data_IF_928188470768
#
_entry.id   IF_928188470768
#
_cell.length_a   1.000
_cell.length_b   1.000
_cell.length_c   1.000
_cell.angle_alpha   90.00
_cell.angle_beta   90.00
_cell.angle_gamma   90.00
#
_symmetry.space_group_name_H-M   'P 1'
#
loop_
_entity.id
_entity.type
_entity.pdbx_description
1 polymer ?
#
# COMPACT_ATOMS: atom_id res chain seq x y z
N UNK A 1 0.02 -23.43 -5.04
CA UNK A 1 -0.76 -22.27 -4.78
C UNK A 1 -2.34 -22.99 -5.03
N UNK A 2 -2.65 -23.40 -3.39
CA UNK A 2 -3.76 -23.83 -2.87
C UNK A 2 -4.71 -22.56 -3.78
N UNK A 3 -6.03 -23.10 -4.32
CA UNK A 3 -7.17 -22.40 -4.73
C UNK A 3 -7.75 -21.82 -3.10
N UNK A 4 -7.77 -20.52 -3.01
CA UNK A 4 -8.24 -19.42 -1.64
C UNK A 4 -9.66 -20.20 -1.81
N UNK A 5 -9.84 -20.71 -0.59
CA UNK A 5 -10.98 -21.01 0.18
C UNK A 5 -12.22 -19.43 -0.30
N UNK A 6 -13.36 -20.12 -0.80
CA UNK A 6 -13.83 -18.51 -0.42
C UNK A 6 -14.62 -18.13 1.07
N UNK A 7 -13.96 -17.20 1.37
CA UNK A 7 -14.09 -16.41 2.99
C UNK A 7 -12.68 -16.75 3.63
N UNK A 8 -11.55 -17.38 3.21
CA UNK A 8 -10.31 -17.39 3.85
C UNK A 8 -9.26 -15.75 3.80
N UNK A 9 -9.15 -15.02 4.72
CA UNK A 9 -8.42 -13.18 4.41
C UNK A 9 -6.72 -14.34 4.63
N UNK A 10 -6.11 -13.55 3.94
CA UNK A 10 -4.82 -14.09 3.68
C UNK A 10 -3.82 -12.69 4.04
N UNK A 11 -2.54 -13.08 5.10
CA UNK A 11 -1.94 -11.73 5.39
C UNK A 11 -0.34 -11.83 4.44
N UNK A 12 -0.47 -10.30 4.41
CA UNK A 12 0.96 -10.11 3.63
C UNK A 12 1.75 -9.67 3.87
N UNK A 13 3.60 -9.94 4.20
CA UNK A 13 4.72 -9.52 4.99
C UNK A 13 5.29 -8.91 4.22
N UNK A 14 6.29 -7.49 4.10
CA UNK A 14 7.19 -7.18 3.39
C UNK A 14 8.47 -7.78 4.13
N UNK A 15 9.48 -8.61 2.96
CA UNK A 15 10.39 -9.48 2.80
C UNK A 15 11.72 -8.90 1.75
N UNK A 16 12.57 -9.36 2.20
CA UNK A 16 14.07 -8.13 0.94
C UNK A 16 13.87 -9.89 -0.21
N UNK A 17 13.84 -9.31 -1.41
CA UNK A 17 13.97 -10.44 -2.64
C UNK A 17 15.57 -9.91 -3.39
N UNK A 18 15.53 -11.25 -4.34
CA UNK A 18 16.57 -10.36 -5.52
C UNK A 18 15.39 -10.09 -6.35
N UNK A 19 16.55 -8.82 -6.84
CA UNK A 19 15.93 -7.85 -7.96
C UNK A 19 15.22 -8.64 -8.93
N UNK A 20 15.57 -9.84 -9.41
CA UNK A 20 15.22 -10.48 -10.78
C UNK A 20 13.32 -11.00 -10.51
N UNK A 21 13.59 -11.94 -8.87
CA UNK A 21 12.26 -12.15 -8.71
C UNK A 21 11.13 -10.75 -8.52
N UNK A 22 11.39 -9.58 -8.51
CA UNK A 22 10.84 -8.23 -8.59
C UNK A 22 10.32 -8.01 -10.07
N UNK A 23 10.68 -8.79 -11.33
CA UNK A 23 10.37 -8.44 -12.28
C UNK A 23 9.01 -8.76 -13.05
N UNK A 24 8.71 -8.11 -13.99
CA UNK A 24 7.26 -8.64 -14.51
C UNK A 24 7.43 -9.68 -15.19
N UNK A 25 8.19 -10.85 -15.46
CA UNK A 25 8.43 -12.17 -15.67
C UNK A 25 7.71 -13.30 -14.45
N UNK A 26 8.13 -12.37 -13.56
CA UNK A 26 7.79 -13.37 -12.70
C UNK A 26 6.77 -13.42 -11.62
N UNK A 27 5.34 -12.34 -12.23
CA UNK A 27 4.34 -11.72 -11.64
C UNK A 27 4.09 -11.49 -10.28
N UNK A 28 5.44 -10.62 -9.67
CA UNK A 28 5.36 -10.17 -8.13
C UNK A 28 4.03 -9.39 -7.53
N UNK A 29 4.44 -10.27 -6.24
CA UNK A 29 3.78 -9.16 -5.32
C UNK A 29 4.64 -8.19 -4.41
N UNK A 30 4.86 -7.04 -4.25
CA UNK A 30 6.13 -6.06 -4.31
C UNK A 30 5.35 -4.86 -3.94
N UNK A 31 6.34 -4.52 -2.49
CA UNK A 31 6.13 -2.96 -2.50
C UNK A 31 7.43 -2.30 -2.82
N UNK A 32 6.91 -1.26 -3.58
CA UNK A 32 7.95 -0.23 -3.99
C UNK A 32 8.46 -0.57 -5.01
N UNK A 33 9.74 0.22 -5.23
CA UNK A 33 10.41 0.03 -6.44
C UNK A 33 9.77 0.43 -7.83
N UNK A 34 10.12 -0.01 -9.11
CA UNK A 34 9.48 0.73 -10.36
C UNK A 34 8.40 -0.53 -10.35
N UNK A 35 7.31 -0.22 -10.96
CA UNK A 35 5.76 -0.63 -11.36
C UNK A 35 6.76 -2.21 -12.36
N UNK A 36 6.37 -3.49 -11.67
CA UNK A 36 5.91 -4.34 -12.75
C UNK A 36 5.23 -4.84 -13.50
N UNK A 37 5.06 -4.07 -14.32
CA UNK A 37 3.91 -4.16 -15.80
C UNK A 37 3.57 -5.11 -16.22
N UNK A 38 2.19 -5.68 -16.17
CA UNK A 38 2.08 -6.83 -16.30
C UNK A 38 1.49 -6.91 -18.11
N UNK A 39 0.78 -5.73 -18.38
CA UNK A 39 0.64 -5.60 -19.67
C UNK A 39 2.01 -4.60 -20.33
N UNK A 40 2.52 -5.15 -21.44
CA UNK A 40 3.18 -3.75 -21.94
C UNK A 40 2.36 -2.93 -22.99
N UNK A 41 1.12 -2.82 -23.00
CA UNK A 41 0.12 -2.05 -24.10
C UNK A 41 -0.55 -1.59 -22.68
N UNK A 42 -1.08 -0.28 -23.45
CA UNK A 42 -2.29 0.42 -22.90
C UNK A 42 -2.28 1.06 -21.36
N UNK A 43 -0.62 1.25 -21.04
CA UNK A 43 -0.12 1.84 -19.72
C UNK A 43 -0.75 3.27 -19.22
N UNK A 44 -1.25 3.47 -18.21
CA UNK A 44 -1.56 4.71 -17.17
C UNK A 44 -0.41 6.12 -17.74
N UNK A 45 -1.21 6.80 -18.87
CA UNK A 45 -0.34 8.04 -19.00
C UNK A 45 0.20 8.65 -18.04
N UNK A 46 0.80 10.09 -18.07
CA UNK A 46 1.36 10.67 -17.11
C UNK A 46 0.08 11.68 -16.93
N UNK A 47 -0.86 11.65 -17.14
CA UNK A 47 -2.07 12.36 -16.76
C UNK A 47 -2.89 11.57 -15.43
N UNK A 48 -2.94 10.38 -15.99
CA UNK A 48 -3.93 9.51 -14.88
C UNK A 48 -2.92 9.40 -13.81
N UNK A 49 -1.44 8.97 -14.09
CA UNK A 49 -0.77 8.93 -12.91
C UNK A 49 -0.26 10.29 -12.70
N UNK A 50 -0.97 11.51 -12.04
CA UNK A 50 -0.96 12.58 -11.88
C UNK A 50 -1.63 12.44 -10.49
N UNK A 51 -1.17 13.47 -9.58
CA UNK A 51 -1.88 13.78 -8.01
C UNK A 51 -2.94 15.18 -8.57
N UNK A 52 -4.31 14.24 -8.23
CA UNK A 52 -5.54 15.20 -8.36
C UNK A 52 -5.06 16.56 -7.27
N UNK A 53 -4.40 16.79 -6.80
CA UNK A 53 -4.62 18.21 -5.59
C UNK A 53 -3.01 18.93 -6.08
N UNK A 54 -2.30 18.21 -6.21
CA UNK A 54 -1.05 18.82 -6.62
C UNK A 54 -0.40 18.76 -7.99
N UNK A 55 -1.19 18.07 -8.97
CA UNK A 55 -0.75 17.62 -10.47
C UNK A 55 0.92 17.04 -10.20
N UNK A 56 1.37 16.72 -9.47
CA UNK A 56 2.84 16.07 -9.40
C UNK A 56 2.39 14.38 -10.01
N UNK A 57 3.52 14.22 -10.66
CA UNK A 57 3.50 12.42 -10.66
C UNK A 57 3.52 11.67 -9.55
N UNK A 58 2.22 10.92 -9.52
CA UNK A 58 2.47 9.37 -8.42
C UNK A 58 3.46 8.77 -8.59
N UNK A 59 4.23 8.46 -7.28
CA UNK A 59 4.90 7.69 -6.82
C UNK A 59 4.01 6.06 -7.00
N UNK A 60 5.09 4.97 -7.37
CA UNK A 60 4.21 3.48 -7.47
C UNK A 60 4.83 2.99 -5.72
N UNK A 61 3.40 2.93 -5.41
CA UNK A 61 3.56 2.31 -3.68
C UNK A 61 3.70 0.91 -3.95
N UNK A 62 2.74 0.31 -4.39
CA UNK A 62 3.22 -1.65 -4.10
C UNK A 62 1.89 -2.12 -5.96
N UNK A 63 2.20 -3.34 -5.87
CA UNK A 63 1.06 -3.99 -6.50
C UNK A 63 1.11 -5.50 -5.60
N UNK A 64 0.27 -5.95 -6.24
CA UNK A 64 -0.20 -7.23 -5.99
C UNK A 64 -0.85 -8.02 -7.05
N UNK A 65 -0.36 -9.40 -7.45
CA UNK A 65 -0.80 -10.20 -8.24
C UNK A 65 -1.61 -11.42 -7.45
N UNK A 66 -3.21 -10.99 -8.13
CA UNK A 66 -4.17 -11.37 -7.68
C UNK A 66 -5.03 -12.45 -8.67
N UNK A 67 -5.01 -13.32 -9.03
CA UNK A 67 -5.73 -14.45 -10.47
C UNK A 67 -6.68 -14.15 -9.90
N UNK A 68 -7.94 -14.85 -10.62
CA UNK A 68 -9.34 -15.08 -10.54
C UNK A 68 -9.32 -16.57 -11.29
N UNK A 69 -9.06 -17.26 -9.94
CA UNK A 69 -9.52 -18.96 -10.87
C UNK A 69 -11.18 -19.01 -11.31
N UNK A 70 -11.18 -19.54 -12.55
CA UNK A 70 -12.30 -19.81 -13.17
C UNK A 70 -12.47 -18.66 -14.10
N UNK A 71 -11.74 -17.72 -14.23
CA UNK A 71 -12.07 -16.90 -15.17
C UNK A 71 -10.99 -16.46 -16.13
N UNK A 72 -10.62 -17.19 -17.45
CA UNK A 72 -10.23 -17.24 -18.48
C UNK A 72 -9.64 -15.67 -18.68
N UNK A 73 -10.11 -14.84 -18.74
CA UNK A 73 -9.65 -13.46 -19.07
C UNK A 73 -8.95 -13.07 -17.77
N UNK A 74 -8.75 -13.70 -16.70
CA UNK A 74 -7.97 -12.90 -15.66
C UNK A 74 -6.75 -14.19 -15.13
N UNK A 75 -6.56 -14.77 -15.65
CA UNK A 75 -5.55 -15.91 -15.32
C UNK A 75 -4.54 -15.18 -14.77
N UNK A 76 -3.77 -14.06 -15.44
CA UNK A 76 -2.69 -13.25 -14.99
C UNK A 76 -3.35 -11.54 -14.09
N UNK A 77 -3.53 -11.33 -13.13
CA UNK A 77 -4.06 -10.08 -12.58
C UNK A 77 -3.17 -9.25 -11.80
N UNK A 78 -2.96 -8.01 -12.18
CA UNK A 78 -2.30 -7.03 -11.20
C UNK A 78 -3.18 -5.94 -10.94
N UNK A 79 -3.02 -5.75 -9.24
CA UNK A 79 -3.28 -4.02 -9.01
C UNK A 79 -2.02 -3.87 -8.45
N UNK A 80 -2.21 -2.11 -9.27
CA UNK A 80 -1.07 -1.86 -8.95
C UNK A 80 -1.67 -0.23 -7.94
N UNK A 81 -0.71 0.15 -7.19
CA UNK A 81 -1.15 1.14 -6.24
C UNK A 81 -0.22 2.44 -6.37
N UNK A 82 -0.60 3.53 -6.43
CA UNK A 82 -0.04 4.98 -6.87
C UNK A 82 0.12 6.02 -5.54
N UNK A 83 0.80 6.75 -4.80
CA UNK A 83 0.45 7.55 -4.28
C UNK A 83 1.01 8.63 -4.44
N UNK A 84 0.55 9.87 -4.33
CA UNK A 84 1.60 11.19 -3.99
C UNK A 84 2.59 11.58 -2.85
N UNK A 85 3.82 12.06 -3.16
CA UNK A 85 4.74 11.84 -1.99
C UNK A 85 5.16 13.38 -1.64
N UNK A 86 4.47 14.55 -2.48
CA UNK A 86 4.41 15.86 -1.82
C UNK A 86 3.46 15.87 -0.48
N UNK A 87 3.69 16.73 0.70
CA UNK A 87 3.32 17.20 1.78
C UNK A 87 2.25 18.52 0.80
N UNK A 88 1.00 18.39 1.68
CA UNK A 88 0.30 17.97 2.03
C UNK A 88 -0.36 16.61 1.29
N UNK A 89 -0.12 16.54 0.50
CA UNK A 89 -0.97 15.67 -0.92
C UNK A 89 -0.52 14.18 -0.16
N UNK A 90 -0.17 13.42 0.54
CA UNK A 90 0.67 12.37 0.50
C UNK A 90 -0.17 11.59 0.80
N UNK A 91 -1.63 11.65 0.79
CA UNK A 91 -2.88 11.25 0.40
C UNK A 91 -3.58 10.96 -1.17
N UNK A 92 -2.81 11.51 -2.32
CA UNK A 92 -3.38 11.12 -3.98
C UNK A 92 -3.07 10.05 -4.42
N UNK A 93 -3.92 8.89 -3.59
CA UNK A 93 -4.15 7.61 -4.39
C UNK A 93 -4.54 7.33 -5.33
N UNK A 94 -4.16 6.31 -6.41
CA UNK A 94 -4.83 6.21 -7.24
C UNK A 94 -4.60 4.43 -7.62
N UNK A 95 -5.51 3.47 -7.84
CA UNK A 95 -4.96 2.11 -7.94
C UNK A 95 -5.33 1.67 -9.61
N UNK A 96 -4.83 0.63 -10.10
CA UNK A 96 -5.40 0.54 -11.74
C UNK A 96 -5.05 -1.03 -11.28
N UNK A 97 -6.26 -1.96 -12.27
CA UNK A 97 -6.23 -3.42 -12.69
C UNK A 97 -5.47 -3.08 -13.84
N UNK A 98 -5.05 -4.52 -14.36
CA UNK A 98 -4.45 -4.98 -15.22
C UNK A 98 -4.97 -6.58 -15.24
N UNK A 99 -5.14 -6.90 -16.32
CA UNK A 99 -5.04 -8.50 -16.30
C UNK A 99 -5.17 -9.53 -18.04
N UNK A 100 -4.71 -10.29 -17.72
CA UNK A 100 -4.53 -10.94 -19.02
C UNK A 100 -5.04 -12.63 -19.25
N UNK A 101 -5.55 -13.26 -20.41
CA UNK A 101 -5.26 -14.34 -20.28
C UNK A 101 -4.36 -14.93 -19.97
N UNK A 102 -4.10 -16.57 -19.78
CA UNK A 102 -2.77 -17.76 -19.78
C UNK A 102 -2.31 -17.54 -21.22
N UNK A 103 -2.67 -17.58 -22.48
CA UNK A 103 -2.48 -17.27 -23.93
C UNK A 103 -2.24 -15.71 -24.78
N UNK A 104 -1.28 -14.91 -24.32
CA UNK A 104 -1.26 -13.88 -24.36
C UNK A 104 0.13 -13.52 -24.95
N UNK A 105 0.47 -12.02 -25.50
CA UNK A 105 1.31 -11.83 -26.67
C UNK A 105 2.83 -11.51 -25.55
N UNK A 106 2.86 -11.51 -24.32
CA UNK A 106 3.27 -10.84 -23.39
C UNK A 106 4.31 -11.52 -22.35
N UNK A 107 3.95 -12.95 -21.87
CA UNK A 107 4.30 -14.17 -21.32
C UNK A 107 4.67 -15.31 -21.97
N UNK A 108 5.08 -16.16 -21.54
CA UNK A 108 5.41 -17.72 -22.28
C UNK A 108 3.99 -18.32 -21.40
N UNK A 109 3.36 -18.97 -22.39
CA UNK A 109 2.08 -19.97 -21.67
C UNK A 109 2.98 -21.15 -20.62
N UNK A 110 4.42 -21.54 -20.64
CA UNK A 110 5.36 -22.12 -19.21
C UNK A 110 5.37 -21.11 -18.41
N UNK A 111 5.78 -21.46 -16.57
CA UNK A 111 5.59 -20.70 -15.78
C UNK A 111 7.09 -20.28 -15.91
N UNK A 112 7.32 -18.91 -15.54
CA UNK A 112 8.87 -18.98 -15.50
C UNK A 112 9.91 -19.82 -14.33
N UNK A 113 11.59 -19.46 -14.51
CA UNK A 113 12.27 -20.25 -13.79
C UNK A 113 12.16 -19.42 -12.65
N UNK A 114 12.16 -20.60 -11.35
CA UNK A 114 12.88 -20.49 -9.98
C UNK A 114 14.13 -20.24 -9.97
N UNK A 115 14.82 -20.43 -10.64
CA UNK A 115 16.47 -20.83 -10.78
C UNK A 115 16.42 -18.81 -11.02
N UNK A 116 17.73 -18.61 -10.75
CA UNK A 116 18.51 -16.95 -10.95
C UNK A 116 18.77 -16.84 -12.40
N UNK A 117 18.19 -15.97 -13.75
CA UNK A 117 19.17 -15.59 -14.48
C UNK A 117 20.94 -16.28 -14.72
N UNK A 118 21.11 -16.71 -15.72
CA UNK A 118 22.61 -16.45 -15.94
C UNK A 118 22.94 -15.06 -16.35
N UNK A 119 24.13 -15.06 -15.06
CA UNK A 119 24.50 -13.31 -14.55
C UNK A 119 24.94 -12.70 -16.35
N UNK A 120 24.04 -11.92 -16.70
CA UNK A 120 24.05 -11.19 -17.14
C UNK A 120 23.24 -9.86 -16.74
N UNK A 121 24.71 -8.74 -16.52
CA UNK A 121 24.07 -7.67 -16.21
C UNK A 121 23.21 -6.72 -16.92
N UNK A 122 22.15 -7.26 -17.18
CA UNK A 122 20.99 -6.81 -18.35
C UNK A 122 20.52 -5.62 -17.41
N UNK A 123 20.86 -4.79 -18.41
CA UNK A 123 20.33 -3.16 -18.28
C UNK A 123 18.90 -3.26 -18.03
N UNK A 124 18.34 -2.02 -17.06
CA UNK A 124 17.37 -1.62 -16.52
C UNK A 124 16.10 -1.33 -17.51
N UNK A 125 15.62 -1.82 -18.59
CA UNK A 125 15.10 -2.44 -19.69
C UNK A 125 14.16 -1.14 -19.81
N UNK A 126 14.04 0.08 -19.96
CA UNK A 126 13.32 1.33 -19.79
C UNK A 126 12.46 1.10 -21.23
N UNK A 127 12.72 0.46 -21.88
CA UNK A 127 11.83 -0.02 -23.22
C UNK A 127 11.03 -1.17 -23.04
N UNK A 128 9.57 -0.99 -22.95
CA UNK A 128 8.47 -2.33 -23.06
C UNK A 128 8.92 -3.46 -24.72
N UNK A 129 8.48 -4.53 -24.45
CA UNK A 129 7.90 -5.20 -25.73
C UNK A 129 7.05 -4.43 -26.66
N UNK A 130 6.47 -4.29 -26.54
CA UNK A 130 5.30 -2.75 -27.19
C UNK A 130 5.96 -1.96 -27.66
N UNK A 131 6.98 -1.49 -27.30
CA UNK A 131 8.02 0.09 -27.91
C UNK A 131 7.65 0.90 -26.86
N UNK A 132 6.81 0.89 -25.56
CA UNK A 132 6.73 1.89 -25.17
C UNK A 132 7.62 2.27 -24.22
N UNK A 133 8.19 3.56 -24.12
CA UNK A 133 9.53 4.23 -23.62
C UNK A 133 8.88 4.48 -21.81
N UNK A 134 9.82 3.52 -20.99
CA UNK A 134 9.60 4.21 -19.74
C UNK A 134 10.17 5.15 -19.22
N UNK A 135 9.58 6.07 -18.15
CA UNK A 135 10.03 7.55 -17.70
C UNK A 135 11.27 6.88 -16.75
N UNK A 136 12.68 7.46 -16.90
CA UNK A 136 14.07 7.03 -16.18
C UNK A 136 13.84 7.24 -14.97
N UNK A 137 13.08 7.85 -14.02
CA UNK A 137 12.71 8.31 -12.81
C UNK A 137 12.18 7.05 -11.93
N UNK A 138 10.67 6.91 -12.70
CA UNK A 138 9.67 6.26 -11.97
C UNK A 138 9.42 4.62 -12.62
N UNK A 139 9.68 4.93 -13.96
CA UNK A 139 9.48 3.70 -14.64
C UNK A 139 7.90 3.68 -15.38
N UNK A 140 6.96 4.53 -15.26
CA UNK A 140 5.89 4.93 -15.56
C UNK A 140 6.43 5.39 -17.13
N UNK A 141 5.12 5.39 -17.96
CA UNK A 141 4.61 5.31 -19.42
C UNK A 141 5.55 7.24 -19.57
N UNK A 142 6.62 6.67 -20.18
CA UNK A 142 7.70 8.16 -20.57
C UNK A 142 7.31 8.86 -21.66
N UNK A 143 6.21 9.70 -22.24
CA UNK A 143 6.55 10.07 -23.36
C UNK A 143 7.45 11.50 -23.86
N UNK A 144 7.55 11.99 -22.87
CA UNK A 144 8.57 12.94 -23.33
C UNK A 144 10.06 12.71 -23.37
N UNK A 145 10.81 12.89 -24.43
CA UNK A 145 12.19 12.87 -24.84
C UNK A 145 13.08 13.76 -24.10
N UNK A 146 14.13 13.69 -23.73
CA UNK A 146 15.67 14.43 -23.75
C UNK A 146 15.86 15.31 -25.41
N UNK A 147 15.50 16.63 -25.35
CA UNK A 147 15.59 16.90 -26.64
C UNK A 147 16.94 17.17 -27.21
N UNK A 148 18.15 16.90 -26.15
CA UNK A 148 19.44 16.45 -26.28
C UNK A 148 20.12 15.09 -26.55
N UNK A 149 19.38 14.53 -26.23
CA UNK A 149 20.03 12.94 -26.45
C UNK A 149 18.95 12.65 -27.14
N UNK A 150 18.04 12.57 -27.42
CA UNK A 150 16.74 12.04 -27.77
C UNK A 150 16.53 9.96 -27.35
N UNK A 151 17.25 10.15 -26.41
CA UNK A 151 17.43 8.74 -25.59
C UNK A 151 16.90 8.29 -24.46
N UNK A 152 16.70 9.15 -23.34
CA UNK A 152 16.07 9.62 -22.11
C UNK A 152 14.81 10.14 -22.36
N UNK A 153 14.11 9.07 -21.43
CA UNK A 153 12.27 9.27 -21.57
C UNK A 153 11.74 9.84 -20.35
N UNK A 154 10.74 10.52 -19.96
CA UNK A 154 10.73 11.33 -18.56
C UNK A 154 8.74 11.47 -18.58
N UNK A 155 8.03 10.98 -18.06
CA UNK A 155 6.65 11.27 -17.67
C UNK A 155 6.15 12.79 -17.32
N UNK A 156 7.42 13.45 -16.89
CA UNK A 156 7.01 14.93 -16.79
C UNK A 156 8.76 15.84 -16.64
N UNK A 157 8.40 17.15 -16.58
CA UNK A 157 9.23 17.98 -16.47
C UNK A 157 10.01 18.20 -15.47
N UNK A 158 9.48 17.79 -14.47
CA UNK A 158 10.06 17.67 -13.02
C UNK A 158 10.57 16.58 -12.86
N UNK A 159 10.71 15.19 -13.49
CA UNK A 159 11.28 13.92 -13.38
C UNK A 159 12.56 14.45 -14.45
N UNK A 160 12.29 14.91 -15.23
CA UNK A 160 13.23 15.43 -16.27
C UNK A 160 14.17 16.34 -15.32
N UNK A 161 14.37 17.45 -14.89
CA UNK A 161 14.59 17.84 -14.43
C UNK A 161 15.40 17.58 -12.83
N UNK A 162 14.46 16.67 -11.98
CA UNK A 162 15.29 15.62 -11.01
C UNK A 162 16.18 14.66 -11.83
N UNK A 163 16.33 14.09 -13.03
CA UNK A 163 17.38 13.28 -13.54
C UNK A 163 18.30 13.96 -13.71
N UNK A 164 18.25 15.49 -14.80
CA UNK A 164 19.20 16.03 -14.95
C UNK A 164 20.35 17.15 -13.94
N UNK A 165 19.40 16.73 -12.63
CA UNK A 165 20.86 17.11 -11.70
C UNK A 165 21.26 16.05 -10.75
N UNK A 166 20.36 14.86 -10.65
CA UNK A 166 20.93 13.66 -10.24
C UNK A 166 21.97 12.85 -11.00
N UNK A 167 22.33 13.23 -12.73
CA UNK A 167 23.27 12.28 -12.92
C UNK A 167 23.16 12.55 -14.88
N UNK A 168 21.78 12.55 -15.13
CA UNK A 168 21.69 12.92 -16.55
C UNK A 168 22.63 13.74 -17.25
N UNK A 169 22.60 15.27 -16.38
CA UNK A 169 23.52 16.51 -17.54
C UNK A 169 25.11 15.57 -17.36
N UNK A 170 25.49 15.06 -16.69
CA UNK A 170 27.09 14.23 -17.53
C UNK A 170 26.56 13.20 -18.24
N UNK A 171 25.82 12.08 -17.76
CA UNK A 171 25.80 10.91 -19.19
C UNK A 171 25.17 11.56 -20.56
N UNK A 172 24.16 12.30 -20.36
CA UNK A 172 23.66 12.74 -21.66
C UNK A 172 24.11 12.98 -22.81
N UNK A 173 25.65 13.69 -22.59
CA UNK A 173 26.74 13.17 -23.76
C UNK A 173 27.36 12.33 -24.09
N UNK A 174 26.82 11.17 -23.61
CA UNK A 174 27.93 9.70 -23.22
C UNK A 174 27.10 8.84 -24.08
N UNK A 175 27.56 8.49 -25.53
CA UNK A 175 26.71 7.41 -26.22
C UNK A 175 26.59 6.13 -25.71
N UNK A 176 27.36 5.79 -24.85
CA UNK A 176 27.61 4.38 -24.21
C UNK A 176 26.75 3.24 -23.09
N UNK A 177 26.48 4.46 -22.27
CA UNK A 177 26.18 4.21 -20.67
C UNK A 177 24.98 4.98 -20.40
N UNK A 178 24.08 5.66 -21.09
CA UNK A 178 22.77 5.82 -20.50
C UNK A 178 21.75 5.07 -19.84
N UNK A 179 21.95 3.54 -20.14
CA UNK A 179 20.75 2.57 -19.50
C UNK A 179 21.41 1.89 -18.33
N UNK A 180 23.02 2.11 -18.40
CA UNK A 180 23.81 1.16 -17.00
C UNK A 180 23.51 1.79 -15.98
N UNK A 181 23.37 3.22 -15.40
CA UNK A 181 23.41 4.08 -14.47
C UNK A 181 21.54 4.30 -14.14
N UNK A 182 21.06 4.53 -13.84
CA UNK A 182 20.19 5.35 -13.31
C UNK A 182 20.11 5.84 -11.78
N UNK A 183 20.90 6.66 -11.62
CA UNK A 183 21.06 7.56 -10.42
C UNK A 183 19.78 7.35 -9.29
N UNK A 184 19.96 7.02 -7.90
CA UNK A 184 18.94 6.85 -7.01
C UNK A 184 18.57 8.80 -6.46
N UNK A 185 17.13 9.00 -7.17
CA UNK A 185 16.75 10.01 -7.32
C UNK A 185 15.64 10.06 -5.92
N UNK A 186 15.83 9.18 -4.96
CA UNK A 186 15.34 9.38 -3.78
C UNK A 186 13.16 9.49 -4.29
N UNK A 187 13.33 8.86 -5.22
CA UNK A 187 11.91 8.94 -5.83
C UNK A 187 11.27 7.66 -5.70
N UNK A 188 11.88 6.49 -5.82
CA UNK A 188 11.30 5.23 -5.54
C UNK A 188 10.72 4.96 -4.26
N UNK A 189 10.11 4.20 -3.94
CA UNK A 189 9.97 3.54 -2.55
C UNK A 189 10.91 2.57 -2.67
N UNK A 190 11.78 2.04 -1.66
CA UNK A 190 12.50 0.68 -1.81
C UNK A 190 11.42 -0.19 -1.79
N UNK A 191 12.30 -1.41 -2.48
CA UNK A 191 11.72 -2.20 -2.85
C UNK A 191 11.52 -3.80 -2.05
N UNK A 192 10.46 -4.45 -1.70
CA UNK A 192 10.49 -5.58 -1.19
C UNK A 192 9.45 -6.68 -1.58
N UNK A 193 9.41 -8.13 -1.28
CA UNK A 193 8.82 -8.95 -1.93
C UNK A 193 7.37 -9.03 -0.86
N UNK A 194 5.83 -9.17 -1.37
CA UNK A 194 5.43 -9.20 -0.42
C UNK A 194 5.32 -10.64 -0.29
N UNK A 195 5.02 -11.63 0.48
CA UNK A 195 5.07 -13.19 0.99
C UNK A 195 3.58 -12.90 1.62
N UNK A 196 2.46 -13.90 0.69
CA UNK A 196 1.19 -14.13 0.98
C UNK A 196 1.38 -15.13 2.04
N UNK A 197 0.56 -15.24 2.70
CA UNK A 197 0.37 -16.25 3.94
C UNK A 197 -0.73 -16.81 4.04
N UNK A 198 -2.03 -17.71 4.60
CA UNK A 198 -3.17 -17.93 5.28
C UNK A 198 -3.14 -17.14 6.77
N UNK A 199 -4.39 -16.67 6.69
CA UNK A 199 -4.56 -16.37 8.26
C UNK A 199 -4.88 -17.78 9.21
N UNK A 200 -4.37 -18.20 9.96
CA UNK A 200 -4.55 -19.12 10.75
C UNK A 200 -6.46 -19.11 11.23
N UNK A 201 -7.18 -19.80 10.90
CA UNK A 201 -7.93 -19.66 11.80
C UNK A 201 -8.16 -20.32 13.31
N UNK A 202 -7.61 -19.48 14.35
CA UNK A 202 -7.82 -19.71 15.34
C UNK A 202 -9.33 -20.10 15.61
N UNK A 203 -9.42 -21.63 16.13
CA UNK A 203 -10.66 -21.61 16.95
C UNK A 203 -10.62 -21.23 18.44
N UNK A 204 -11.41 -20.15 19.13
CA UNK A 204 -11.15 -20.19 19.89
C UNK A 204 -11.39 -20.68 21.30
N UNK A 205 -10.64 -21.61 21.41
CA UNK A 205 -10.75 -22.69 22.70
C UNK A 205 -11.82 -21.66 23.93
N UNK A 206 -12.98 -21.85 23.92
CA UNK A 206 -13.85 -21.29 25.02
C UNK A 206 -13.07 -19.96 25.79
N UNK A 207 -13.67 -18.10 25.28
CA UNK A 207 -13.88 -17.64 26.19
C UNK A 207 -15.18 -18.07 26.32
N UNK A 208 -14.95 -17.96 27.77
CA UNK A 208 -16.46 -17.76 28.49
C UNK A 208 -17.91 -16.98 27.95
N UNK A 209 -18.68 -16.84 27.49
CA UNK A 209 -19.93 -15.76 27.57
C UNK A 209 -20.05 -15.51 29.06
N UNK A 210 -19.25 -14.18 28.81
CA UNK A 210 -19.95 -13.96 30.69
C UNK A 210 -20.67 -12.65 29.94
N UNK A 211 -22.44 -12.82 30.29
CA UNK A 211 -23.50 -12.74 30.49
C UNK A 211 -23.35 -11.57 31.24
N UNK A 212 -24.19 -10.47 29.91
CA UNK A 212 -24.82 -9.14 30.37
C UNK A 212 -25.23 -9.04 31.79
N UNK A 213 -24.95 -7.93 32.80
CA UNK A 213 -24.96 -7.64 33.75
C UNK A 213 -26.13 -6.33 33.64
N UNK A 214 -27.39 -5.82 33.03
CA UNK A 214 -28.11 -4.93 33.38
C UNK A 214 -27.92 -4.36 34.90
N UNK A 215 -27.37 -2.75 34.66
CA UNK A 215 -27.53 -1.78 35.95
C UNK A 215 -28.79 -0.50 35.71
N UNK A 216 -29.63 -1.46 36.36
CA UNK A 216 -30.69 -0.29 36.02
C UNK A 216 -30.74 0.69 37.39
N UNK A 217 -30.41 1.98 37.37
CA UNK A 217 -29.98 2.98 38.01
C UNK A 217 -31.12 3.76 37.95
N UNK A 218 -32.14 4.60 38.36
CA UNK A 218 -32.76 5.77 38.05
C UNK A 218 -32.46 6.90 38.79
N UNK A 219 -32.76 8.30 37.73
CA UNK A 219 -32.85 9.44 38.24
C UNK A 219 -32.11 10.47 37.84
N UNK A 220 -32.22 11.43 36.78
CA UNK A 220 -32.29 12.68 36.91
C UNK A 220 -32.06 13.35 35.18
N UNK A 221 -33.22 14.46 35.16
CA UNK A 221 -33.02 15.20 34.40
C UNK A 221 -32.31 16.31 33.60
N UNK A 222 -31.79 15.94 32.47
CA UNK A 222 -31.00 16.11 31.86
C UNK A 222 -31.23 16.40 30.51
N UNK A 223 -31.05 16.85 29.46
CA UNK A 223 -31.46 16.31 27.61
C UNK A 223 -30.50 15.13 27.57
N UNK A 224 -31.44 14.12 27.88
CA UNK A 224 -30.80 12.78 27.93
C UNK A 224 -30.66 12.10 26.36
N UNK A 225 -30.87 12.75 24.90
CA UNK A 225 -30.36 12.65 23.84
C UNK A 225 -28.98 13.06 23.56
N UNK A 226 -28.31 13.80 23.92
CA UNK A 226 -27.13 14.18 24.06
C UNK A 226 -26.36 13.44 24.42
N UNK A 227 -26.60 12.72 25.39
CA UNK A 227 -25.36 12.44 26.56
C UNK A 227 -25.71 10.90 25.61
N UNK A 228 -26.42 9.96 25.83
CA UNK A 228 -26.64 8.84 25.45
C UNK A 228 -26.29 8.38 24.12
N UNK A 229 -26.65 9.07 23.25
CA UNK A 229 -25.91 9.95 22.04
C UNK A 229 -24.14 9.43 22.26
N UNK A 230 -23.69 10.53 23.19
CA UNK A 230 -22.22 10.11 23.42
C UNK A 230 -21.75 9.11 24.00
N UNK A 231 -22.26 8.19 24.97
CA UNK A 231 -21.97 7.36 25.72
C UNK A 231 -22.18 6.21 24.35
N UNK A 232 -23.27 5.98 23.47
CA UNK A 232 -23.43 4.78 22.77
C UNK A 232 -22.39 5.14 21.32
N UNK A 233 -21.82 6.42 21.04
CA UNK A 233 -20.43 6.64 20.03
C UNK A 233 -19.38 6.13 20.84
N UNK A 234 -19.27 6.69 22.26
CA UNK A 234 -17.85 5.78 22.28
C UNK A 234 -17.73 4.60 23.02
N UNK A 235 -18.91 3.71 22.99
CA UNK A 235 -19.07 2.38 23.11
C UNK A 235 -18.66 2.01 21.98
N UNK A 236 -19.23 1.89 20.78
CA UNK A 236 -19.10 2.09 19.39
C UNK A 236 -17.88 1.74 18.88
N UNK A 237 -17.08 2.56 18.57
CA UNK A 237 -15.68 3.41 18.47
C UNK A 237 -14.66 2.46 19.24
N UNK A 238 -15.17 2.32 20.56
CA UNK A 238 -14.12 1.32 21.10
C UNK A 238 -14.21 -0.33 21.05
N UNK A 239 -15.51 -0.55 20.45
CA UNK A 239 -15.70 -1.82 20.12
C UNK A 239 -15.10 -1.93 18.58
N UNK A 240 -14.77 -1.05 17.58
CA UNK A 240 -14.27 -1.00 16.21
C UNK A 240 -12.63 -1.35 16.65
N UNK A 241 -12.30 -0.72 17.40
CA UNK A 241 -10.67 -0.37 17.92
C UNK A 241 -10.77 -1.49 18.11
N UNK A 242 -11.14 -2.17 19.35
CA UNK A 242 -10.52 -3.50 19.79
C UNK A 242 -10.74 -4.52 19.42
N UNK A 243 -11.43 -4.70 18.41
CA UNK A 243 -11.47 -6.11 17.23
C UNK A 243 -10.63 -5.56 16.08
N UNK A 244 -10.43 -4.49 15.47
CA UNK A 244 -9.29 -4.08 15.08
C UNK A 244 -7.71 -4.22 15.95
N UNK A 245 -7.56 -4.02 17.16
CA UNK A 245 -6.32 -4.24 17.73
C UNK A 245 -6.27 -5.69 17.89
N UNK A 246 -6.98 -6.60 18.43
CA UNK A 246 -7.37 -7.62 18.61
C UNK A 246 -6.92 -9.13 17.38
N UNK A 247 -7.14 -8.19 16.42
CA UNK A 247 -6.69 -9.22 15.20
C UNK A 247 -5.46 -8.55 14.49
N UNK A 248 -5.02 -7.19 14.78
CA UNK A 248 -3.56 -6.82 14.18
C UNK A 248 -2.49 -7.53 15.14
N UNK A 249 -3.18 -7.80 16.78
CA UNK A 249 -2.10 -8.36 17.58
C UNK A 249 -1.39 -9.73 17.50
N UNK A 250 -2.20 -10.34 16.46
CA UNK A 250 -1.82 -11.92 16.06
C UNK A 250 -0.73 -11.66 15.54
N UNK A 251 -0.79 -10.90 14.59
CA UNK A 251 0.30 -10.85 13.54
C UNK A 251 0.47 -9.32 13.47
N UNK A 252 1.41 -8.57 14.60
CA UNK A 252 1.82 -6.72 14.10
C UNK A 252 2.71 -6.82 12.77
N UNK A 253 3.45 -7.78 11.99
CA UNK A 253 4.30 -7.47 10.97
C UNK A 253 3.42 -7.30 9.72
N UNK A 254 2.22 -7.47 9.69
CA UNK A 254 1.42 -7.61 8.54
C UNK A 254 1.14 -5.86 8.45
N UNK A 255 1.30 -5.96 6.54
CA UNK A 255 1.36 -4.89 5.95
C UNK A 255 -0.31 -4.65 5.23
N UNK A 256 -0.50 -6.01 4.83
CA UNK A 256 -1.74 -6.32 3.58
C UNK A 256 -2.36 -7.23 4.20
N UNK A 257 -4.24 -7.12 4.30
CA UNK A 257 -4.82 -8.18 3.99
C UNK A 257 -5.56 -8.39 2.81
N UNK A 258 -6.05 -9.14 2.58
CA UNK A 258 -6.24 -9.44 1.21
C UNK A 258 -7.25 -10.94 1.04
N UNK A 259 -8.27 -10.51 0.71
CA UNK A 259 -9.87 -10.70 0.75
C UNK A 259 -10.80 -10.19 -0.04
N UNK A 260 -11.06 -11.24 -0.87
CA UNK A 260 -11.68 -10.54 -2.10
C UNK A 260 -13.14 -10.96 -2.12
N UNK A 261 -14.03 -9.48 -1.50
CA UNK A 261 -15.68 -9.68 -1.32
C UNK A 261 -15.72 -10.11 0.51
N UNK A 262 -14.77 -9.85 1.03
CA UNK A 262 -14.58 -10.25 2.41
C UNK A 262 -14.91 -8.38 3.16
N UNK A 263 -15.01 -8.35 4.53
CA UNK A 263 -15.30 -7.21 4.73
C UNK A 263 -13.90 -6.65 5.38
N UNK A 264 -13.71 -5.54 5.34
CA UNK A 264 -12.12 -4.88 5.98
C UNK A 264 -12.40 -4.57 7.12
N UNK A 265 -11.09 -4.42 7.65
CA UNK A 265 -11.31 -3.98 9.03
C UNK A 265 -10.84 -2.52 9.75
N UNK A 266 -11.53 -2.07 10.44
CA UNK A 266 -11.13 -0.40 10.29
C UNK A 266 -10.69 -0.06 11.67
N UNK A 267 -9.79 0.66 11.65
CA UNK A 267 -8.89 1.47 12.86
C UNK A 267 -10.31 2.39 13.72
N UNK A 268 -11.18 3.14 13.36
CA UNK A 268 -12.19 4.03 13.98
C UNK A 268 -13.66 3.64 13.23
N UNK A 269 -14.62 3.68 14.26
CA UNK A 269 -16.04 3.74 13.77
C UNK A 269 -16.76 4.64 12.65
N UNK A 270 -15.60 6.31 12.70
CA UNK A 270 -16.02 7.01 11.20
C UNK A 270 -14.99 7.25 10.28
N UNK A 271 -15.84 7.55 9.45
CA UNK A 271 -14.96 7.74 7.88
C UNK A 271 -15.07 6.22 7.14
N UNK A 272 -15.98 5.44 7.20
CA UNK A 272 -16.04 3.66 6.85
C UNK A 272 -16.92 4.46 5.85
N UNK A 273 -16.28 3.95 4.22
CA UNK A 273 -17.33 4.28 3.28
C UNK A 273 -18.69 3.69 3.60
N UNK A 274 -20.02 3.93 3.07
CA UNK A 274 -21.10 3.53 2.42
C UNK A 274 -20.59 2.90 1.32
N UNK A 275 -21.72 2.49 1.01
CA UNK A 275 -22.19 1.65 -0.64
C UNK A 275 -22.39 2.88 -1.66
N UNK A 276 -23.08 3.66 -0.82
CA UNK A 276 -23.03 5.41 -1.98
C UNK A 276 -21.49 5.71 -2.12
N UNK A 277 -20.60 5.55 -1.33
CA UNK A 277 -19.67 5.86 -1.74
C UNK A 277 -18.49 5.60 -2.17
N UNK A 278 -18.66 4.20 -2.91
CA UNK A 278 -17.79 3.49 -3.69
C UNK A 278 -18.34 3.54 -4.94
N UNK A 279 -17.88 4.16 -5.89
CA UNK A 279 -18.59 4.27 -6.75
C UNK A 279 -18.40 2.75 -8.11
N UNK A 280 -19.45 2.70 -9.08
CA UNK A 280 -19.82 1.70 -10.21
C UNK A 280 -18.17 1.92 -11.03
N UNK A 281 -17.95 0.81 -11.41
CA UNK A 281 -17.49 0.50 -12.74
C UNK A 281 -17.35 1.04 -13.52
N UNK A 282 -17.05 1.35 -14.61
CA UNK A 282 -17.72 1.93 -15.96
C UNK A 282 -18.06 1.21 -16.28
N UNK A 283 -17.62 -0.66 -16.47
CA UNK A 283 -19.01 -1.15 -17.13
C UNK A 283 -20.03 -1.80 -16.58
N UNK A 284 -20.64 -0.89 -15.50
CA UNK A 284 -22.01 -1.02 -14.94
C UNK A 284 -22.07 -2.15 -13.48
N UNK A 285 -21.12 -2.77 -13.22
CA UNK A 285 -21.10 -3.83 -11.94
C UNK A 285 -20.67 -2.70 -10.78
N UNK A 286 -21.07 -3.14 -9.96
CA UNK A 286 -20.19 -2.72 -8.37
C UNK A 286 -18.62 -2.67 -8.18
N UNK A 287 -18.64 -2.19 -7.15
CA UNK A 287 -16.72 -2.22 -6.50
C UNK A 287 -16.98 -3.47 -5.51
N UNK A 288 -16.39 -4.23 -5.44
CA UNK A 288 -15.80 -4.82 -3.81
C UNK A 288 -14.87 -4.72 -3.41
N UNK A 289 -14.48 -4.80 -2.12
CA UNK A 289 -13.91 -4.63 -1.35
C UNK A 289 -12.60 -6.17 -1.87
N UNK A 290 -11.08 -5.78 -2.19
CA UNK A 290 -10.27 -6.86 -2.77
C UNK A 290 -9.11 -6.88 -1.96
N UNK A 291 -8.36 -6.12 -0.76
CA UNK A 291 -7.58 -5.79 0.36
C UNK A 291 -7.16 -4.46 0.53
N UNK A 292 -6.96 -4.67 1.76
CA UNK A 292 -6.42 -3.57 2.50
C UNK A 292 -5.09 -3.71 3.16
N UNK A 293 -4.36 -2.70 3.30
CA UNK A 293 -2.98 -2.00 3.71
C UNK A 293 -3.33 -1.41 5.27
N UNK A 294 -2.41 -1.98 5.92
CA UNK A 294 -2.19 -1.71 7.26
C UNK A 294 -0.54 -0.68 7.48
N UNK A 295 -0.95 0.49 8.03
CA UNK A 295 0.13 1.20 8.35
C UNK A 295 0.75 1.25 9.60
N UNK A 296 1.39 1.32 10.59
CA UNK A 296 1.77 1.80 11.63
C UNK A 296 1.17 3.07 12.55
N UNK A 297 0.16 2.79 13.49
CA UNK A 297 0.39 3.98 14.44
C UNK A 297 1.66 4.00 14.80
N UNK A 298 1.80 5.51 14.84
CA UNK A 298 3.24 6.11 15.12
C UNK A 298 2.97 5.84 16.97
N UNK A 299 3.46 4.78 17.41
CA UNK A 299 3.34 4.76 18.87
C UNK A 299 4.77 6.26 19.41
N UNK A 300 4.15 6.80 20.22
CA UNK A 300 5.04 8.02 20.04
C UNK A 300 6.39 7.38 20.85
N UNK A 301 7.20 7.17 20.04
CA UNK A 301 8.82 7.21 20.44
C UNK A 301 8.86 8.69 21.02
N UNK A 302 9.01 8.37 22.71
CA UNK A 302 9.55 9.71 22.99
C UNK A 302 11.01 9.86 22.38
N UNK A 303 10.65 11.13 21.95
CA UNK A 303 12.07 11.46 21.62
C UNK A 303 12.36 11.98 22.69
N UNK A 304 13.13 11.07 23.87
CA UNK A 304 14.10 11.68 24.61
C UNK A 304 15.23 11.59 23.53
N UNK A 305 15.03 12.85 23.04
CA UNK A 305 16.60 13.24 22.74
C UNK A 305 17.22 13.15 23.81
N UNK A 306 18.15 12.01 24.19
CA UNK A 306 19.40 11.96 25.01
C UNK A 306 20.11 13.17 24.55
N UNK A 307 19.94 14.79 25.06
CA UNK A 307 21.54 15.54 25.44
C UNK A 307 21.07 16.43 26.31
N UNK A 308 19.62 16.64 26.82
CA UNK A 308 19.37 17.18 28.32
C UNK A 308 18.43 16.82 29.21
N UNK A 309 18.02 15.73 29.32
CA UNK A 309 16.89 15.66 30.01
C UNK A 309 17.40 15.12 31.77
N UNK A 310 17.47 15.29 32.42
CA UNK A 310 18.30 15.64 33.93
C UNK A 310 17.27 14.56 34.77
N UNK A 311 16.31 13.89 34.33
CA UNK A 311 15.91 12.83 34.69
C UNK A 311 16.92 11.67 35.32
N UNK A 312 17.85 11.36 34.96
CA UNK A 312 18.63 10.18 35.49
C UNK A 312 19.31 10.11 36.61
N UNK A 313 19.49 11.40 37.21
CA UNK A 313 20.39 11.80 38.22
C UNK A 313 19.36 11.89 39.67
N UNK A 314 18.63 11.88 39.72
CA UNK A 314 16.97 11.56 40.79
C UNK A 314 16.68 10.42 41.06
N UNK A 315 17.53 9.18 40.67
CA UNK A 315 16.52 7.89 40.77
C UNK A 315 17.54 6.94 41.46
N UNK A 316 18.54 7.26 42.32
CA UNK A 316 19.58 6.81 43.55
C UNK A 316 18.95 6.88 44.71
N UNK A 317 18.13 8.20 44.99
CA UNK A 317 17.91 8.39 46.53
C UNK A 317 16.28 8.75 46.51
N UNK A 318 15.63 7.89 47.14
CA UNK A 318 14.49 8.02 47.44
C UNK A 318 13.28 6.96 47.25
N UNK A 319 13.01 6.02 47.71
CA UNK A 319 12.07 5.09 47.59
C UNK A 319 11.02 5.99 48.36
N UNK A 320 9.75 6.53 47.85
CA UNK A 320 8.67 6.10 47.65
C UNK A 320 8.01 6.18 46.67
N UNK A 321 6.57 5.44 46.52
CA UNK A 321 5.25 5.24 46.11
C UNK A 321 5.01 6.33 44.80
N UNK A 322 4.16 4.82 43.92
CA UNK A 322 3.46 5.49 42.78
C UNK A 322 4.53 5.86 41.20
N UNK A 323 4.80 4.47 40.71
CA UNK A 323 4.98 4.18 39.33
C UNK A 323 3.60 5.00 38.61
N UNK A 324 3.50 5.38 37.28
CA UNK A 324 2.49 5.66 36.53
C UNK A 324 2.57 4.46 35.83
N UNK A 325 1.17 3.28 35.93
CA UNK A 325 1.32 1.83 35.09
C UNK A 325 1.41 2.70 33.71
N UNK A 326 2.15 2.63 32.91
CA UNK A 326 2.08 2.87 31.69
C UNK A 326 1.51 1.49 31.21
N UNK A 327 0.28 1.35 30.71
CA UNK A 327 -0.30 -0.20 30.01
C UNK A 327 0.30 -0.03 28.87
N UNK A 328 1.38 -1.15 28.41
CA UNK A 328 1.35 -1.09 26.80
C UNK A 328 0.24 -1.49 25.93
N UNK A 329 -0.06 -0.29 25.10
CA UNK A 329 -0.71 -0.20 24.39
C UNK A 329 0.35 0.10 23.14
N UNK A 330 1.27 -1.05 22.69
CA UNK A 330 1.68 -1.26 21.06
C UNK A 330 1.27 -2.76 20.87
N UNK A 331 0.50 -2.02 19.04
CA UNK A 331 0.10 -3.11 18.96
C UNK A 331 0.52 -2.21 17.30
N UNK A 332 1.81 -3.10 16.72
CA UNK A 332 1.59 -1.70 15.19
C UNK A 332 2.17 -2.16 13.96
N UNK A 333 1.45 -2.09 12.95
CA UNK A 333 2.30 -2.29 11.59
C UNK A 333 2.90 -1.61 11.20
N UNK A 334 3.67 -2.72 10.33
CA UNK A 334 5.52 -2.28 9.81
C UNK A 334 5.57 -1.75 8.83
N UNK A 335 4.60 -1.03 7.67
CA UNK A 335 5.23 -0.71 6.19
C UNK A 335 5.23 0.18 6.43
N UNK A 336 5.23 1.68 7.11
CA UNK A 336 6.08 2.69 7.03
C UNK A 336 7.14 2.68 7.15
N UNK A 337 7.87 1.19 8.26
CA UNK A 337 9.48 1.33 8.45
C UNK A 337 10.50 1.08 7.37
N UNK A 338 9.47 0.03 6.51
CA UNK A 338 10.26 -0.81 4.99
C UNK A 338 10.00 0.78 4.18
N UNK A 339 8.97 1.41 4.23
CA UNK A 339 9.32 2.32 3.41
C UNK A 339 10.20 3.67 3.24
N UNK A 340 11.15 3.54 4.57
CA UNK A 340 12.19 4.76 5.30
C UNK A 340 11.94 6.35 4.88
N UNK A 341 10.12 6.06 5.80
CA UNK A 341 9.49 7.24 5.35
C UNK A 341 10.08 8.82 6.55
N UNK A 342 11.15 7.90 7.42
CA UNK A 342 11.69 8.87 8.20
C UNK A 342 13.29 9.73 7.72
N UNK A 343 13.64 9.04 6.36
CA UNK A 343 14.91 9.35 5.82
C UNK A 343 13.93 11.09 5.21
N UNK A 344 13.22 11.66 5.29
CA UNK A 344 12.69 12.40 4.52
C UNK A 344 11.92 13.60 5.39
N UNK A 345 11.59 12.92 6.30
CA UNK A 345 10.62 13.82 7.07
C UNK A 345 9.28 14.02 6.79
N UNK A 346 9.04 13.07 6.41
CA UNK A 346 7.64 12.98 5.27
C UNK A 346 6.46 11.86 5.09
N UNK A 347 5.81 11.73 6.02
CA UNK A 347 5.43 10.54 6.52
C UNK A 347 4.04 10.69 5.79
N UNK A 348 3.44 9.58 5.56
CA UNK A 348 2.25 8.93 4.53
C UNK A 348 1.54 8.23 5.64
N UNK A 349 0.78 8.90 6.47
CA UNK A 349 0.05 9.00 7.56
C UNK A 349 -1.46 8.77 6.91
N UNK A 350 -2.01 7.51 7.50
CA UNK A 350 -3.31 6.74 6.86
C UNK A 350 -2.89 5.62 7.65
N UNK A 351 -4.45 5.50 8.36
CA UNK A 351 -4.79 4.26 9.34
C UNK A 351 -5.23 3.06 8.94
N UNK A 352 -6.16 2.88 7.71
CA UNK A 352 -6.52 2.24 6.41
C UNK A 352 -6.59 2.57 5.46
N UNK A 353 -6.16 1.78 4.23
CA UNK A 353 -6.30 2.35 2.78
C UNK A 353 -6.99 0.76 2.17
N UNK A 354 -8.41 0.52 2.03
CA UNK A 354 -9.29 -0.28 1.67
C UNK A 354 -9.38 0.57 -0.03
N UNK A 355 -9.02 -1.11 -0.72
CA UNK A 355 -9.22 -1.38 -2.52
C UNK A 355 -10.36 -1.64 -2.76
N UNK A 356 -11.10 -1.07 -3.43
CA UNK A 356 -12.47 -2.19 -3.74
C UNK A 356 -11.89 -2.09 -5.39
N UNK A 357 -12.18 -3.04 -5.98
CA UNK A 357 -12.49 -3.60 -7.45
C UNK A 357 -13.61 -3.96 -8.29
N UNK A 358 -14.03 -3.66 -9.63
CA UNK A 358 -15.17 -4.31 -10.26
C UNK A 358 -15.47 -5.98 -9.82
N UNK A 359 -16.75 -6.13 -9.56
CA UNK A 359 -17.19 -7.52 -8.86
C UNK A 359 -16.74 -8.32 -10.18
N UNK A 360 -17.59 -8.06 -11.00
CA UNK A 360 -17.31 -8.61 -12.09
C UNK A 360 -16.18 -8.56 -12.92
N UNK A 361 -14.86 -8.16 -12.68
CA UNK A 361 -13.49 -8.18 -13.00
C UNK A 361 -13.66 -7.80 -14.88
N UNK A 362 -14.07 -6.57 -15.16
CA UNK A 362 -14.90 -6.40 -16.14
C UNK A 362 -13.37 -6.42 -17.33
N UNK A 363 -13.62 -6.43 -18.69
CA UNK A 363 -12.46 -6.79 -19.69
C UNK A 363 -12.03 -5.89 -20.16
N UNK A 364 -10.71 -5.70 -20.05
CA UNK A 364 -9.93 -3.79 -20.23
C UNK A 364 -9.14 -4.48 -21.96
N UNK A 365 -9.62 -5.23 -22.09
CA UNK A 365 -8.66 -5.65 -23.55
C UNK A 365 -6.63 -5.93 -23.34
N UNK A 366 -6.18 -5.05 -23.64
CA UNK A 366 -4.69 -4.90 -22.73
C UNK A 366 -4.49 -3.97 -21.72
N UNK A 367 -5.54 -3.06 -21.33
CA UNK A 367 -5.50 -1.67 -20.71
C UNK A 367 -5.20 -2.00 -19.37
N UNK A 368 -5.22 -0.82 -19.11
CA UNK A 368 -5.41 -0.49 -17.31
C UNK A 368 -6.97 -0.27 -17.20
N UNK A 369 -7.58 -0.54 -15.80
CA UNK A 369 -8.57 0.47 -15.57
C UNK A 369 -8.41 0.60 -13.81
N UNK A 370 -9.06 2.32 -14.15
CA UNK A 370 -8.98 2.46 -12.55
C UNK A 370 -10.04 1.70 -11.55
N UNK A 371 -9.41 1.74 -10.88
CA UNK A 371 -10.22 1.35 -9.57
C UNK A 371 -10.49 2.24 -8.43
N UNK A 372 -11.12 1.63 -7.14
CA UNK A 372 -10.98 2.28 -5.85
C UNK A 372 -10.21 2.24 -4.81
N UNK A 373 -10.00 3.32 -4.36
CA UNK A 373 -9.12 3.58 -3.18
C UNK A 373 -9.99 4.27 -2.30
N UNK A 374 -10.65 3.96 -0.71
CA UNK A 374 -10.68 4.48 0.07
C UNK A 374 -9.48 4.60 1.48
N UNK A 375 -9.77 5.60 1.98
CA UNK A 375 -8.54 6.10 2.76
C UNK A 375 -9.11 6.71 4.24
N UNK A 376 -8.56 5.80 5.10
CA UNK A 376 -8.78 5.81 6.95
C UNK A 376 -7.80 6.70 7.32
N UNK A 377 -8.16 8.23 7.84
CA UNK A 377 -7.23 8.79 8.34
C UNK A 377 -7.18 8.10 9.68
N UNK A 378 -5.88 8.35 10.31
CA UNK A 378 -5.80 7.87 11.56
C UNK A 378 -6.21 9.26 12.59
N UNK A 379 -7.56 9.15 12.86
CA UNK A 379 -7.99 10.42 13.90
C UNK A 379 -6.93 10.40 15.45
N UNK A 380 -6.39 11.46 15.39
CA UNK A 380 -5.55 11.71 16.94
C UNK A 380 -7.44 11.73 17.60
N UNK A 381 -7.73 10.38 18.07
CA UNK A 381 -8.41 10.54 19.70
C UNK A 381 -8.05 11.47 20.63
N UNK A 382 -8.89 12.62 20.77
CA UNK A 382 -8.29 13.78 21.41
C UNK A 382 -7.73 13.73 22.64
#
# INVERSE_FOLDING_TARGET
MAAACAGSVELGFAEEAPAWRLRSEQFPSKVGGRPAWLSAAGLPGPAELSCALCGRPLAFLLQLYAPLPGRADAFHRGLFLFCCRAPPCCAGLRVFRNQLPRKNDFYSYEPPSEEPPAATGDPVCLQLKSGARLCRVCGCLGPKTCSRCHRAHYCSKEHQTLDWRSGHKQACTQADNLDNTVPDHNFLFPEFEIVIETEDEITPEVVEKEEESEIIGSMGEAPEEELDSMAKHESREDKVFQKFKTKVALEPEQILRYGRGTAPIWISAENIPQEEDVPDCPCGAKRIFEFQLLTPERSRQCVCKATSCLCWQFLLDHLTSTIPFCTDKSVMPQLLNYLKADRLGRSVDWGVLAVFTCAESCRLGTGYAEEFVWKQDITDTP
#
